data_IF_698920262053
#
_entry.id   IF_698920262053
#
_cell.length_a   1.000
_cell.length_b   1.000
_cell.length_c   1.000
_cell.angle_alpha   90.00
_cell.angle_beta   90.00
_cell.angle_gamma   90.00
#
_symmetry.space_group_name_H-M   'P 1'
#
loop_
_entity.id
_entity.type
_entity.pdbx_description
1 polymer ?
#
# COMPACT_ATOMS: atom_id res chain seq x y z
N UNK A 1 -3.59 -33.08 6.92
CA UNK A 1 -4.22 -31.92 6.76
C UNK A 1 -5.34 -32.90 5.60
N UNK A 2 -6.97 -32.98 5.57
CA UNK A 2 -7.72 -33.11 5.29
C UNK A 2 -8.27 -32.40 4.19
N UNK A 3 -8.59 -33.01 3.08
CA UNK A 3 -9.04 -32.30 1.87
C UNK A 3 -9.67 -31.20 1.86
N UNK A 4 -10.81 -31.35 3.06
CA UNK A 4 -11.32 -30.31 2.96
C UNK A 4 -11.15 -29.13 3.93
N UNK A 5 -9.42 -29.10 4.57
CA UNK A 5 -9.17 -28.41 5.39
C UNK A 5 -8.52 -27.84 3.83
N UNK A 6 -7.78 -28.06 2.98
CA UNK A 6 -7.07 -27.49 2.17
C UNK A 6 -7.81 -26.66 1.22
N UNK A 7 -9.25 -26.82 1.13
CA UNK A 7 -10.38 -26.44 0.34
C UNK A 7 -10.12 -25.14 0.75
N UNK A 8 -10.71 -25.14 2.18
CA UNK A 8 -11.22 -23.80 2.89
C UNK A 8 -10.25 -22.62 2.97
N UNK A 9 -8.90 -22.82 3.09
CA UNK A 9 -8.02 -22.32 2.89
C UNK A 9 -7.23 -22.09 1.01
N UNK A 10 -7.51 -22.60 0.53
CA UNK A 10 -7.63 -22.35 -1.01
C UNK A 10 -8.79 -21.03 -1.74
N UNK A 11 -10.15 -21.66 -1.27
CA UNK A 11 -11.17 -20.38 -1.27
C UNK A 11 -10.70 -19.60 -0.97
N UNK A 12 -10.29 -19.63 0.33
CA UNK A 12 -9.98 -18.21 1.46
C UNK A 12 -8.94 -17.27 0.68
N UNK A 13 -8.04 -17.47 -0.20
CA UNK A 13 -6.59 -16.99 -0.80
C UNK A 13 -7.96 -16.71 -1.78
N UNK A 14 -8.43 -17.50 -2.62
CA UNK A 14 -8.81 -16.81 -3.98
C UNK A 14 -9.87 -16.02 -3.51
N UNK A 15 -10.60 -15.95 -2.82
CA UNK A 15 -11.82 -14.54 -2.32
C UNK A 15 -11.10 -13.43 -2.36
N UNK A 16 -9.93 -13.48 -1.01
CA UNK A 16 -8.96 -12.34 -1.09
C UNK A 16 -8.50 -11.75 -2.32
N UNK A 17 -7.87 -12.34 -3.01
CA UNK A 17 -7.27 -11.97 -4.33
C UNK A 17 -8.45 -11.52 -5.34
N UNK A 18 -9.71 -12.03 -5.48
CA UNK A 18 -10.60 -11.66 -6.38
C UNK A 18 -11.43 -10.17 -5.88
N UNK A 19 -11.89 -10.45 -4.72
CA UNK A 19 -12.18 -8.97 -4.38
C UNK A 19 -11.55 -8.01 -4.32
N UNK A 20 -9.64 -8.00 -4.04
CA UNK A 20 -8.72 -7.02 -4.25
C UNK A 20 -8.41 -6.96 -5.69
N UNK A 21 -8.67 -8.03 -6.16
CA UNK A 21 -8.18 -7.72 -7.79
C UNK A 21 -9.52 -6.78 -9.12
N UNK A 22 -11.17 -7.49 -8.16
CA UNK A 22 -11.84 -6.37 -8.70
C UNK A 22 -11.71 -5.18 -8.38
N UNK A 23 -11.75 -4.40 -7.00
CA UNK A 23 -11.33 -3.43 -6.50
C UNK A 23 -10.32 -2.26 -7.61
N UNK A 24 -9.24 -3.30 -7.45
CA UNK A 24 -8.35 -2.52 -7.50
C UNK A 24 -8.19 -2.24 -9.53
N UNK A 25 -8.89 -2.72 -10.53
CA UNK A 25 -9.41 -2.80 -11.54
C UNK A 25 -10.33 -1.84 -11.80
N UNK A 26 -11.86 -1.76 -10.81
CA UNK A 26 -12.61 -0.71 -11.56
C UNK A 26 -12.44 0.79 -10.58
N UNK A 27 -11.50 0.68 -9.91
CA UNK A 27 -11.14 2.01 -9.07
C UNK A 27 -10.67 3.04 -10.04
N UNK A 28 -11.21 4.36 -9.96
CA UNK A 28 -11.11 5.15 -11.02
C UNK A 28 -10.02 6.06 -9.57
N UNK A 29 -9.49 6.75 -10.95
CA UNK A 29 -7.76 7.78 -10.39
C UNK A 29 -8.48 8.93 -9.55
N UNK A 30 -9.94 9.09 -8.94
CA UNK A 30 -9.95 9.51 -7.61
C UNK A 30 -9.88 8.71 -6.23
N UNK A 31 -9.52 7.26 -6.42
CA UNK A 31 -9.68 6.25 -5.38
C UNK A 31 -7.78 5.71 -4.66
N UNK A 32 -6.59 6.52 -5.64
CA UNK A 32 -5.38 6.50 -5.38
C UNK A 32 -4.62 7.91 -5.65
N UNK A 33 -3.57 7.64 -4.60
CA UNK A 33 -2.77 9.25 -4.56
C UNK A 33 -1.35 8.55 -5.35
N UNK A 34 -0.55 9.19 -6.23
CA UNK A 34 0.51 8.75 -6.44
C UNK A 34 1.36 9.73 -5.22
N UNK A 35 2.51 9.24 -4.94
CA UNK A 35 3.23 8.66 -3.41
C UNK A 35 4.56 8.76 -4.36
N UNK A 36 5.80 9.31 -3.98
CA UNK A 36 6.94 9.16 -3.40
C UNK A 36 7.48 7.86 -2.39
N UNK A 37 7.70 6.89 -2.85
CA UNK A 37 8.29 5.65 -1.99
C UNK A 37 9.15 6.31 -0.64
N UNK A 38 8.31 5.60 0.77
CA UNK A 38 9.30 6.34 1.71
C UNK A 38 10.45 6.77 2.12
N UNK A 39 11.12 5.35 1.54
CA UNK A 39 12.61 5.13 1.66
C UNK A 39 13.26 6.72 0.92
N UNK A 40 12.22 7.10 0.24
CA UNK A 40 13.38 8.31 -0.68
C UNK A 40 12.59 9.37 -0.15
N UNK A 41 11.90 9.80 0.70
CA UNK A 41 10.35 10.85 0.79
C UNK A 41 10.68 11.81 1.96
N UNK A 42 10.61 12.88 1.72
CA UNK A 42 11.17 13.84 3.02
C UNK A 42 9.54 14.24 3.30
N UNK A 43 9.17 14.77 4.42
CA UNK A 43 8.08 15.01 4.86
C UNK A 43 7.21 16.07 4.40
N UNK A 44 8.30 16.89 3.35
CA UNK A 44 7.41 17.88 2.94
C UNK A 44 7.08 18.01 1.08
N UNK A 45 6.14 18.45 0.63
CA UNK A 45 6.49 19.08 -0.58
C UNK A 45 6.28 19.74 -0.70
N UNK A 46 7.02 20.05 -1.79
CA UNK A 46 6.97 21.50 -2.54
C UNK A 46 6.81 21.63 -4.03
N UNK A 47 6.23 22.24 -4.31
CA UNK A 47 5.51 22.42 -5.80
C UNK A 47 6.70 22.30 -6.88
N UNK A 48 6.02 21.16 -7.69
CA UNK A 48 6.44 21.33 -9.09
C UNK A 48 7.38 21.97 -9.83
N UNK A 49 6.90 23.17 -9.84
CA UNK A 49 8.18 24.41 -10.32
C UNK A 49 9.18 24.26 -9.87
N UNK A 50 9.33 24.13 -8.56
CA UNK A 50 10.59 24.66 -7.54
C UNK A 50 11.30 23.71 -7.71
N UNK A 51 11.45 22.48 -8.14
CA UNK A 51 12.29 21.52 -8.52
C UNK A 51 12.96 21.79 -9.59
N UNK A 52 12.69 22.76 -10.93
CA UNK A 52 13.43 22.92 -12.28
C UNK A 52 13.36 24.28 -11.83
N UNK A 53 12.84 25.27 -11.36
CA UNK A 53 13.30 26.25 -11.25
C UNK A 53 14.40 26.98 -10.65
N UNK A 54 14.51 26.19 -8.94
CA UNK A 54 15.22 26.58 -7.95
C UNK A 54 16.95 26.42 -8.71
N UNK A 55 17.09 25.21 -9.30
CA UNK A 55 18.48 24.58 -9.22
C UNK A 55 19.13 25.31 -11.06
N UNK A 56 17.99 25.63 -11.47
CA UNK A 56 18.40 26.13 -13.04
C UNK A 56 18.71 27.52 -12.65
N UNK A 57 18.12 28.59 -11.84
CA UNK A 57 18.71 29.85 -11.87
C UNK A 57 19.81 29.72 -10.54
N UNK A 58 19.51 28.97 -9.50
CA UNK A 58 21.16 28.83 -8.64
C UNK A 58 22.40 28.64 -9.94
N UNK A 59 22.16 27.80 -10.82
CA UNK A 59 23.40 27.16 -11.52
C UNK A 59 23.46 28.57 -12.54
N UNK A 60 22.53 29.40 -12.87
CA UNK A 60 23.22 30.50 -14.01
C UNK A 60 23.60 31.53 -12.89
N UNK A 61 23.02 31.31 -11.81
CA UNK A 61 24.13 33.04 -11.10
C UNK A 61 25.13 32.34 -10.63
N UNK A 62 25.46 30.88 -10.31
CA UNK A 62 27.05 30.86 -10.11
C UNK A 62 28.10 31.00 -11.02
N UNK A 63 27.31 30.84 -12.03
CA UNK A 63 27.84 30.82 -13.39
C UNK A 63 28.46 32.38 -13.65
N UNK A 64 27.43 32.96 -13.56
CA UNK A 64 27.84 34.73 -13.86
C UNK A 64 28.40 34.86 -12.76
N UNK A 65 28.31 34.84 -11.59
CA UNK A 65 29.49 35.00 -10.08
C UNK A 65 30.22 34.64 -10.69
N UNK A 66 31.25 33.55 -11.41
CA UNK A 66 32.29 33.60 -12.05
C UNK A 66 32.76 34.15 -12.89
N UNK A 67 32.44 34.60 -13.85
CA UNK A 67 32.79 35.27 -15.01
C UNK A 67 32.63 36.77 -14.47
N UNK A 68 32.09 37.82 -13.36
CA UNK A 68 31.86 38.66 -12.66
C UNK A 68 32.90 38.82 -11.81
N UNK A 69 34.28 37.48 -11.26
CA UNK A 69 34.96 37.42 -10.10
C UNK A 69 34.71 37.69 -8.92
N UNK A 70 32.88 37.42 -8.82
CA UNK A 70 32.67 37.31 -7.95
C UNK A 70 32.38 35.69 -6.80
N UNK A 71 33.10 34.65 -7.19
CA UNK A 71 33.55 33.82 -7.21
C UNK A 71 34.34 32.97 -7.52
N UNK A 72 35.01 32.32 -6.97
CA UNK A 72 36.05 31.27 -6.91
C UNK A 72 35.77 29.14 -7.81
N UNK A 73 36.76 29.06 -7.81
CA UNK A 73 36.74 27.59 -8.22
C UNK A 73 35.92 26.87 -7.62
N UNK A 74 36.75 26.50 -6.29
CA UNK A 74 36.00 25.83 -4.99
C UNK A 74 34.45 25.90 -5.03
N UNK A 75 34.41 27.10 -5.01
CA UNK A 75 32.74 27.80 -4.58
C UNK A 75 32.00 27.42 -5.87
N UNK A 76 32.08 27.65 -6.73
CA UNK A 76 31.61 27.00 -8.01
C UNK A 76 31.27 25.06 -8.29
N UNK A 77 32.15 24.71 -7.11
CA UNK A 77 32.63 22.95 -7.22
C UNK A 77 30.98 22.83 -5.98
N UNK A 78 31.28 23.85 -4.91
CA UNK A 78 30.24 23.76 -3.84
C UNK A 78 28.87 24.08 -3.91
N UNK A 79 28.62 25.03 -4.97
CA UNK A 79 27.07 25.22 -5.41
C UNK A 79 26.93 23.99 -6.65
N UNK A 80 27.69 24.00 -7.27
CA UNK A 80 27.82 23.15 -8.28
C UNK A 80 26.76 21.65 -7.76
N UNK A 81 27.89 21.18 -6.58
CA UNK A 81 27.23 19.93 -5.56
C UNK A 81 25.83 20.22 -4.91
N UNK A 82 25.33 21.23 -4.26
CA UNK A 82 24.13 21.72 -4.06
C UNK A 82 23.17 21.77 -5.51
N UNK A 83 23.34 22.07 -6.68
CA UNK A 83 22.35 22.05 -8.08
C UNK A 83 22.72 20.46 -8.01
N UNK A 84 23.29 20.06 -8.19
CA UNK A 84 22.87 18.29 -8.43
C UNK A 84 22.40 18.08 -7.64
N UNK A 85 22.86 18.24 -6.07
CA UNK A 85 21.65 17.39 -5.29
C UNK A 85 20.12 17.75 -5.23
N UNK A 86 19.91 18.94 -5.53
CA UNK A 86 18.14 19.57 -5.52
C UNK A 86 17.90 19.11 -6.64
N UNK A 87 18.77 18.90 -8.34
CA UNK A 87 18.28 18.22 -9.37
C UNK A 87 17.81 17.29 -9.00
N UNK A 88 18.37 16.16 -8.46
CA UNK A 88 18.43 14.88 -7.77
C UNK A 88 17.21 14.42 -7.27
N UNK A 89 17.07 15.38 -6.26
CA UNK A 89 15.93 15.42 -5.45
C UNK A 89 14.60 15.35 -6.38
N UNK A 90 14.53 16.58 -6.79
CA UNK A 90 13.75 17.25 -8.26
C UNK A 90 13.03 16.01 -8.87
N UNK A 91 14.41 15.10 -9.67
CA UNK A 91 14.08 13.65 -10.54
C UNK A 91 13.23 12.76 -9.16
N UNK A 92 13.34 12.35 -8.57
CA UNK A 92 12.59 11.50 -7.75
C UNK A 92 11.92 11.78 -7.33
N UNK A 93 11.25 13.29 -7.56
CA UNK A 93 9.94 13.68 -6.92
C UNK A 93 9.18 13.73 -8.35
N UNK A 94 9.27 13.74 -9.30
CA UNK A 94 8.87 13.90 -10.62
C UNK A 94 8.53 12.67 -11.23
N UNK A 95 9.54 11.55 -11.39
CA UNK A 95 9.64 10.41 -12.02
C UNK A 95 8.93 9.28 -11.20
N UNK A 96 8.12 8.51 -12.55
CA UNK A 96 7.14 8.01 -12.05
C UNK A 96 7.56 6.41 -11.37
N UNK A 97 8.87 6.49 -11.55
CA UNK A 97 9.86 4.89 -11.21
C UNK A 97 9.85 5.16 -9.15
N UNK A 98 10.02 6.20 -8.71
CA UNK A 98 10.27 6.49 -7.22
C UNK A 98 8.64 6.54 -6.79
N UNK A 99 7.45 6.54 -7.59
CA UNK A 99 6.35 6.57 -7.26
C UNK A 99 5.75 4.99 -6.98
N UNK A 100 4.70 4.91 -5.89
CA UNK A 100 3.42 3.76 -5.79
C UNK A 100 2.16 4.45 -5.08
N UNK A 101 1.28 3.52 -6.13
CA UNK A 101 0.26 4.02 -5.59
C UNK A 101 -0.44 4.08 -4.19
N UNK A 102 -0.29 5.17 -3.80
CA UNK A 102 -1.40 4.83 -2.11
C UNK A 102 -2.96 5.02 -2.29
N UNK A 103 -3.50 3.71 -1.84
CA UNK A 103 -5.22 3.56 -2.20
C UNK A 103 -5.85 4.92 -0.77
N UNK A 104 -6.66 5.35 -1.49
CA UNK A 104 -7.04 6.46 -0.26
C UNK A 104 -8.69 5.38 -0.03
N UNK A 105 -9.17 5.57 1.01
CA UNK A 105 -11.03 5.30 1.19
C UNK A 105 -11.22 3.85 0.35
N UNK A 106 -10.55 3.26 0.40
CA UNK A 106 -10.19 1.79 0.02
C UNK A 106 -11.46 0.69 0.45
N UNK A 107 -12.29 1.60 1.39
CA UNK A 107 -12.85 0.36 2.21
C UNK A 107 -13.87 -0.74 1.09
N UNK A 108 -13.48 -1.66 1.78
CA UNK A 108 -14.71 -2.93 1.17
C UNK A 108 -16.55 -3.06 1.10
N UNK A 109 -16.45 -2.78 0.13
CA UNK A 109 -18.14 -3.25 -0.62
C UNK A 109 -18.79 -4.07 0.20
N UNK A 110 -20.31 -3.52 0.76
CA UNK A 110 -21.03 -4.65 1.28
C UNK A 110 -21.16 -6.12 0.49
N UNK A 111 -21.41 -6.24 -0.57
CA UNK A 111 -21.66 -7.21 -1.87
C UNK A 111 -20.34 -8.09 -1.29
N UNK A 112 -18.92 -7.49 -1.53
CA UNK A 112 -17.62 -7.92 -1.54
C UNK A 112 -17.75 -8.41 0.09
N UNK A 113 -17.72 -7.77 1.16
CA UNK A 113 -17.94 -8.17 2.43
C UNK A 113 -18.83 -9.61 2.29
N UNK A 114 -20.35 -9.54 1.99
CA UNK A 114 -20.82 -11.09 2.08
C UNK A 114 -20.07 -12.03 1.13
N UNK A 115 -19.76 -11.73 0.10
CA UNK A 115 -18.81 -12.91 -0.63
C UNK A 115 -17.51 -13.37 -0.20
N UNK A 116 -17.03 -12.10 0.79
CA UNK A 116 -15.58 -13.04 1.48
C UNK A 116 -16.66 -13.96 2.79
N UNK A 117 -17.69 -13.05 3.04
CA UNK A 117 -17.90 -14.01 4.64
C UNK A 117 -18.58 -15.58 3.82
N UNK A 118 -19.28 -16.08 2.53
CA UNK A 118 -19.28 -17.29 2.32
C UNK A 118 -18.21 -18.65 3.16
N UNK A 119 -16.66 -17.80 3.23
CA UNK A 119 -15.74 -18.55 3.72
C UNK A 119 -16.29 -18.64 5.36
N UNK A 120 -16.28 -19.88 6.05
CA UNK A 120 -16.38 -19.75 7.35
C UNK A 120 -15.76 -19.57 8.09
N UNK A 121 -14.08 -18.88 7.68
CA UNK A 121 -13.22 -19.29 8.60
C UNK A 121 -12.72 -17.73 8.32
N UNK A 122 -13.17 -17.13 7.15
CA UNK A 122 -12.89 -15.84 6.22
C UNK A 122 -13.97 -14.83 7.60
N UNK A 123 -14.79 -15.36 7.53
CA UNK A 123 -16.10 -14.27 8.27
C UNK A 123 -15.80 -14.24 10.04
N UNK A 124 -15.25 -15.42 10.46
CA UNK A 124 -14.44 -15.13 11.80
C UNK A 124 -13.58 -13.82 11.98
N UNK A 125 -12.36 -14.22 11.33
CA UNK A 125 -11.50 -12.84 10.91
C UNK A 125 -12.29 -11.67 10.47
N UNK A 126 -12.88 -11.34 9.97
CA UNK A 126 -13.35 -10.16 9.08
C UNK A 126 -14.44 -9.77 10.37
N UNK A 127 -15.09 -10.31 10.62
CA UNK A 127 -15.65 -10.11 12.41
C UNK A 127 -15.29 -9.82 13.00
N UNK A 128 -13.68 -10.15 13.40
CA UNK A 128 -13.28 -10.06 14.70
C UNK A 128 -12.36 -8.82 14.21
N UNK A 129 -12.01 -8.24 13.01
CA UNK A 129 -11.32 -6.83 13.04
C UNK A 129 -12.38 -5.86 13.04
N UNK A 130 -14.07 -6.18 12.69
CA UNK A 130 -15.00 -5.26 12.49
C UNK A 130 -15.40 -4.88 13.77
N UNK A 131 -14.70 -5.53 14.99
CA UNK A 131 -15.00 -4.88 16.31
C UNK A 131 -14.14 -4.51 17.07
N UNK A 132 -12.97 -4.68 16.53
CA UNK A 132 -11.88 -3.83 16.70
C UNK A 132 -11.70 -2.56 16.05
N UNK A 133 -11.77 -2.36 14.81
CA UNK A 133 -12.41 -1.21 13.86
C UNK A 133 -13.26 -1.48 12.75
N UNK A 134 -14.20 -0.23 12.79
CA UNK A 134 -15.18 -0.33 12.40
C UNK A 134 -15.23 -0.43 10.91
N UNK A 135 -14.21 -0.48 10.25
CA UNK A 135 -14.00 -0.50 8.77
C UNK A 135 -13.03 -2.04 8.31
N UNK A 136 -13.07 -1.69 6.85
CA UNK A 136 -12.25 -3.18 6.44
C UNK A 136 -11.65 -2.41 5.24
N UNK A 137 -10.61 -2.34 5.09
CA UNK A 137 -10.30 -1.82 3.68
C UNK A 137 -9.44 -2.94 2.68
N UNK A 138 -9.86 -2.83 1.06
CA UNK A 138 -9.30 -3.30 0.40
C UNK A 138 -7.64 -3.55 0.73
N UNK A 139 -7.05 -2.35 0.69
CA UNK A 139 -5.67 -2.72 1.26
C UNK A 139 -4.78 -3.51 2.71
N UNK A 140 -5.74 -3.29 3.44
CA UNK A 140 -5.79 -3.75 4.83
C UNK A 140 -6.00 -5.66 4.76
N UNK A 141 -6.97 -6.24 3.38
CA UNK A 141 -7.12 -7.18 3.36
C UNK A 141 -5.52 -7.98 2.47
N UNK A 142 -5.40 -7.56 1.67
CA UNK A 142 -4.14 -7.10 0.47
C UNK A 142 -3.03 -7.52 1.79
N UNK A 143 -2.67 -6.37 2.58
CA UNK A 143 -1.52 -6.86 3.29
C UNK A 143 -1.30 -7.51 4.31
N UNK A 144 -2.55 -8.10 4.99
CA UNK A 144 -2.86 -8.84 6.04
C UNK A 144 -3.18 -10.42 4.96
N UNK A 145 -3.23 -10.78 4.10
CA UNK A 145 -3.93 -11.83 3.41
C UNK A 145 -2.51 -13.27 4.13
N UNK A 146 -1.24 -12.84 4.14
CA UNK A 146 -0.85 -13.88 4.31
C UNK A 146 -0.98 -14.56 5.84
N UNK A 147 -1.05 -13.57 6.61
CA UNK A 147 -1.49 -13.58 7.91
C UNK A 147 -2.58 -14.16 8.51
N UNK A 148 -3.97 -13.82 7.39
CA UNK A 148 -5.36 -14.11 7.84
C UNK A 148 -5.24 -15.39 6.87
N UNK A 149 -4.29 -16.21 6.54
CA UNK A 149 -4.24 -17.76 5.81
C UNK A 149 -3.72 -18.66 6.64
N UNK A 150 -2.57 -17.92 7.60
CA UNK A 150 -1.55 -18.76 8.32
C UNK A 150 -2.94 -18.85 9.94
N UNK A 151 -3.40 -17.94 9.97
CA UNK A 151 -4.26 -17.82 11.39
C UNK A 151 -5.40 -19.02 11.13
N UNK A 152 -5.52 -19.14 9.56
CA UNK A 152 -7.15 -20.18 9.59
C UNK A 152 -6.29 -21.26 9.65
N UNK A 153 -5.43 -21.95 8.93
CA UNK A 153 -4.36 -22.78 8.67
C UNK A 153 -3.88 -23.71 10.40
N UNK A 154 -3.77 -22.44 11.15
CA UNK A 154 -3.43 -22.64 12.76
C UNK A 154 -4.80 -23.45 13.01
N UNK A 155 -5.82 -22.25 12.95
CA UNK A 155 -7.18 -23.13 13.59
C UNK A 155 -7.52 -24.32 13.13
N UNK A 156 -7.14 -24.70 11.63
CA UNK A 156 -7.71 -25.76 11.16
C UNK A 156 -6.73 -27.04 12.05
N UNK A 157 -5.37 -26.78 12.25
CA UNK A 157 -4.52 -27.63 12.67
C UNK A 157 -4.70 -28.07 14.29
N UNK A 158 -5.22 -27.13 14.86
CA UNK A 158 -5.99 -27.33 16.42
C UNK A 158 -6.96 -27.84 16.82
N UNK A 159 -6.89 -28.87 17.98
CA UNK A 159 -7.47 -29.15 18.45
C UNK A 159 -8.80 -29.09 18.64
N UNK A 160 -9.39 -27.26 18.32
CA UNK A 160 -10.83 -26.35 18.82
C UNK A 160 -11.40 -26.74 17.48
N UNK A 161 -11.14 -27.49 15.69
CA UNK A 161 -11.53 -27.23 14.87
C UNK A 161 -12.92 -28.37 15.00
N UNK A 162 -12.88 -29.45 15.65
CA UNK A 162 -13.63 -30.43 16.19
C UNK A 162 -14.97 -29.53 16.88
N UNK A 163 -14.62 -29.08 17.72
CA UNK A 163 -15.76 -27.93 18.35
C UNK A 163 -16.06 -27.20 17.59
N UNK A 164 -15.64 -26.40 16.78
CA UNK A 164 -15.96 -25.70 15.80
C UNK A 164 -16.93 -25.85 14.46
N UNK A 165 -16.92 -27.63 13.90
CA UNK A 165 -17.08 -28.37 12.89
C UNK A 165 -18.57 -28.52 13.61
N UNK A 166 -18.66 -28.90 14.98
CA UNK A 166 -20.01 -29.13 15.89
C UNK A 166 -21.10 -28.27 15.95
N UNK A 167 -20.11 -26.71 16.64
CA UNK A 167 -21.38 -25.67 16.13
C UNK A 167 -21.65 -25.20 14.69
N UNK A 168 -20.82 -25.26 14.03
CA UNK A 168 -21.33 -25.20 12.76
C UNK A 168 -22.91 -25.96 11.95
N UNK A 169 -22.12 -27.48 12.49
CA UNK A 169 -23.56 -28.10 12.57
C UNK A 169 -24.87 -28.19 12.85
N UNK A 170 -24.68 -27.63 14.23
CA UNK A 170 -25.87 -27.10 15.09
C UNK A 170 -26.84 -26.16 14.76
N UNK A 171 -26.06 -24.71 14.17
CA UNK A 171 -26.70 -23.48 13.71
C UNK A 171 -27.10 -24.15 12.09
N UNK A 172 -27.10 -24.86 11.71
CA UNK A 172 -27.60 -24.88 10.15
C UNK A 172 -28.58 -26.39 10.29
N UNK A 173 -29.11 -27.09 11.44
CA UNK A 173 -30.03 -27.83 11.33
C UNK A 173 -30.87 -26.81 12.14
N UNK A 174 -31.06 -25.38 12.69
CA UNK A 174 -32.39 -24.55 13.27
C UNK A 174 -32.88 -23.85 12.20
#
# INVERSE_FOLDING_TARGET
>A
MNSDQINLIVDAKERIASVVADYRATAGEEAYRWVVKYELGLPFKLPNKLYVGIPLSIGIGYVAAYYLGFADWNEIIAGGGVVALLSAFGYIQISPKFKRKEWRNDYLRESDFVYLCKNPMLKQRLIAKLKIDKRITCTWLETNASTIIENIDYLLSGEDHLKFIERLKTNTIS
#
